data_IF_996262025375
#
_entry.id   IF_996262025375
#
_cell.length_a   1.000
_cell.length_b   1.000
_cell.length_c   1.000
_cell.angle_alpha   90.00
_cell.angle_beta   90.00
_cell.angle_gamma   90.00
#
_symmetry.space_group_name_H-M   'P 1'
#
loop_
_entity.id
_entity.type
_entity.pdbx_description
1 polymer ?
#
# COMPACT_ATOMS: atom_id res chain seq x y z
N UNK A 1 22.03 -30.41 -2.35
CA UNK A 1 22.23 -31.66 -2.89
C UNK A 1 21.54 -33.07 -1.97
N UNK A 2 22.04 -32.59 -0.41
CA UNK A 2 21.92 -34.25 0.28
C UNK A 2 19.94 -34.26 0.49
N UNK A 3 19.40 -33.30 0.36
CA UNK A 3 18.15 -32.76 0.70
C UNK A 3 17.24 -33.90 -0.59
N UNK A 4 17.96 -33.67 -1.64
CA UNK A 4 17.21 -34.50 -2.85
C UNK A 4 17.56 -36.21 -2.95
N UNK A 5 18.58 -36.19 -2.03
CA UNK A 5 19.02 -37.91 -2.21
C UNK A 5 17.81 -38.27 -1.24
N UNK A 6 17.41 -37.53 0.24
CA UNK A 6 16.17 -37.80 0.98
C UNK A 6 15.40 -37.85 0.43
N UNK A 7 14.73 -37.01 -0.71
CA UNK A 7 13.33 -37.02 -1.42
C UNK A 7 13.75 -38.24 -2.21
N UNK A 8 14.24 -38.49 -2.95
CA UNK A 8 14.75 -39.72 -3.77
C UNK A 8 14.36 -40.87 -2.83
N UNK A 9 15.20 -40.94 -1.60
CA UNK A 9 15.04 -42.26 -1.09
C UNK A 9 13.48 -42.48 -0.41
N UNK A 10 12.93 -41.89 -0.43
CA UNK A 10 11.32 -41.50 -0.04
C UNK A 10 10.95 -42.67 -0.90
N UNK A 11 10.72 -42.57 -2.16
CA UNK A 11 9.92 -42.30 -2.99
C UNK A 11 10.86 -44.50 -3.58
N UNK A 12 11.55 -44.70 -3.25
CA UNK A 12 11.80 -46.10 -3.80
C UNK A 12 10.92 -47.42 -2.62
N UNK A 13 10.04 -48.06 -3.83
CA UNK A 13 9.01 -49.01 -2.62
C UNK A 13 9.99 -50.44 -2.58
N UNK A 14 11.54 -50.31 -2.08
CA UNK A 14 11.83 -51.56 -1.89
C UNK A 14 13.05 -51.35 -0.73
N UNK A 15 12.68 -50.18 0.12
CA UNK A 15 13.07 -50.11 1.43
C UNK A 15 12.28 -50.21 2.88
N UNK A 16 12.82 -50.91 3.81
CA UNK A 16 12.09 -51.30 4.56
C UNK A 16 11.54 -49.59 5.63
N UNK A 17 10.25 -50.31 6.24
CA UNK A 17 10.10 -49.45 6.79
C UNK A 17 10.73 -48.22 7.94
N UNK A 18 11.41 -48.79 8.52
CA UNK A 18 12.26 -48.24 9.50
C UNK A 18 13.47 -47.07 9.10
N UNK A 19 13.97 -47.50 7.68
CA UNK A 19 14.76 -46.86 6.87
C UNK A 19 14.35 -45.70 6.50
N UNK A 20 12.57 -45.27 5.88
CA UNK A 20 11.83 -44.37 5.29
C UNK A 20 11.56 -43.91 6.57
N UNK A 21 11.49 -44.42 7.87
CA UNK A 21 10.96 -43.34 8.77
C UNK A 21 12.04 -42.53 9.35
N UNK A 22 13.14 -43.00 9.28
CA UNK A 22 14.56 -42.23 9.77
C UNK A 22 14.99 -41.55 9.17
N UNK A 23 14.67 -41.43 7.86
CA UNK A 23 15.15 -40.99 6.36
C UNK A 23 13.62 -39.55 6.58
N UNK A 24 12.45 -39.92 6.53
CA UNK A 24 11.58 -38.41 7.16
C UNK A 24 11.88 -37.80 8.13
N UNK A 25 12.35 -38.42 9.31
CA UNK A 25 13.00 -37.47 10.67
C UNK A 25 13.88 -36.77 9.86
N UNK A 26 15.09 -37.46 9.33
CA UNK A 26 16.28 -36.19 8.76
C UNK A 26 16.03 -35.30 8.12
N UNK A 27 14.92 -35.58 7.38
CA UNK A 27 14.37 -34.29 6.20
C UNK A 27 13.31 -33.28 6.98
N UNK A 28 12.26 -34.01 7.87
CA UNK A 28 11.41 -32.76 8.74
C UNK A 28 12.36 -32.12 9.56
N UNK A 29 13.79 -32.52 10.26
CA UNK A 29 14.92 -31.22 11.04
C UNK A 29 15.43 -30.54 10.08
N UNK A 30 15.47 -31.08 8.60
CA UNK A 30 16.14 -30.05 7.81
C UNK A 30 15.66 -28.94 7.03
N UNK A 31 13.64 -29.43 6.72
CA UNK A 31 12.98 -28.28 6.86
C UNK A 31 12.69 -27.52 7.85
N UNK A 32 12.73 -27.90 9.14
CA UNK A 32 13.03 -27.01 10.65
C UNK A 32 14.30 -25.98 10.38
N UNK A 33 15.12 -26.53 9.96
CA UNK A 33 16.54 -25.54 10.05
C UNK A 33 16.86 -24.84 8.97
N UNK A 34 16.02 -24.76 8.22
CA UNK A 34 15.85 -24.08 6.45
C UNK A 34 14.15 -23.99 5.68
N UNK A 35 13.52 -22.75 6.60
CA UNK A 35 12.46 -22.62 6.10
C UNK A 35 12.17 -22.34 4.83
N UNK A 36 12.86 -21.74 3.43
CA UNK A 36 13.25 -21.50 2.74
C UNK A 36 12.96 -22.96 1.95
N UNK A 37 13.52 -24.55 2.40
CA UNK A 37 13.49 -25.67 1.62
C UNK A 37 11.78 -25.77 1.71
N UNK A 38 11.39 -25.92 2.79
CA UNK A 38 9.80 -26.07 2.53
C UNK A 38 8.89 -25.33 1.86
N UNK A 39 9.11 -24.27 1.42
CA UNK A 39 8.15 -23.68 0.43
C UNK A 39 8.49 -24.61 -0.68
N UNK A 40 9.71 -24.52 -1.60
CA UNK A 40 9.70 -25.46 -2.41
C UNK A 40 9.39 -26.80 -2.46
N UNK A 41 9.07 -27.52 -1.34
CA UNK A 41 8.54 -28.72 -1.00
C UNK A 41 6.93 -29.03 -1.24
N UNK A 42 6.59 -27.48 -0.69
CA UNK A 42 4.66 -27.93 -0.34
C UNK A 42 4.37 -27.14 -1.85
N UNK A 43 5.18 -26.91 -2.53
CA UNK A 43 4.66 -25.88 -4.11
C UNK A 43 4.02 -24.79 -3.83
N UNK A 44 4.78 -24.56 -2.44
CA UNK A 44 3.83 -22.76 -2.54
C UNK A 44 5.25 -22.37 -2.80
N UNK A 45 5.54 -21.92 -4.01
CA UNK A 45 6.18 -20.82 -5.00
C UNK A 45 5.49 -19.43 -4.48
N UNK A 46 5.51 -19.29 -3.20
CA UNK A 46 5.20 -17.74 -2.73
C UNK A 46 5.79 -16.74 -3.78
N UNK A 47 4.56 -16.31 -4.51
CA UNK A 47 4.63 -15.01 -5.65
C UNK A 47 5.55 -14.34 -4.82
N UNK A 48 6.64 -13.52 -5.08
CA UNK A 48 7.34 -12.12 -4.73
C UNK A 48 6.77 -11.57 -3.94
N UNK A 49 6.78 -11.14 -2.77
CA UNK A 49 5.92 -10.22 -2.23
C UNK A 49 6.46 -8.91 -2.32
N UNK A 50 5.41 -8.41 -3.11
CA UNK A 50 5.09 -6.84 -4.13
C UNK A 50 4.64 -6.15 -3.12
N UNK A 51 5.14 -4.66 -2.47
CA UNK A 51 5.17 -3.58 -1.60
C UNK A 51 3.26 -3.19 -2.15
N UNK A 52 2.58 -3.01 -1.29
CA UNK A 52 1.15 -2.69 -1.69
C UNK A 52 -0.06 -3.56 -2.39
N UNK A 53 0.65 -4.66 -3.23
CA UNK A 53 -0.17 -5.19 -3.96
C UNK A 53 -1.73 -5.61 -3.09
N UNK A 54 -1.14 -6.25 -2.24
CA UNK A 54 -2.33 -6.70 -1.11
C UNK A 54 -3.49 -5.84 -0.77
N UNK A 55 -3.14 -4.39 -0.91
CA UNK A 55 -4.01 -3.58 -0.68
C UNK A 55 -5.08 -3.33 -1.34
N UNK A 56 -5.44 -3.81 -2.42
CA UNK A 56 -7.20 -4.25 -2.93
C UNK A 56 -7.38 -5.27 -2.84
N UNK A 57 -7.09 -6.23 -1.76
CA UNK A 57 -7.46 -7.64 -1.68
C UNK A 57 -8.38 -7.89 -0.73
N UNK A 58 -9.18 -8.67 -1.16
CA UNK A 58 -10.54 -9.10 -0.43
C UNK A 58 -10.20 -9.41 1.58
N UNK A 59 -10.71 -8.61 2.21
CA UNK A 59 -10.97 -8.48 3.80
C UNK A 59 -8.93 -8.01 4.25
N UNK A 60 -8.54 -7.27 3.53
CA UNK A 60 -7.70 -6.22 4.10
C UNK A 60 -7.60 -5.19 4.62
N UNK A 61 -8.62 -4.13 3.49
CA UNK A 61 -9.44 -3.05 3.60
C UNK A 61 -11.03 -3.31 2.76
N UNK A 62 -11.11 -2.70 3.18
CA UNK A 62 -12.73 -2.08 2.38
C UNK A 62 -12.84 -0.86 2.04
N UNK A 63 -13.25 -0.39 0.71
CA UNK A 63 -13.22 0.82 -0.35
C UNK A 63 -14.79 1.32 -0.56
N UNK A 64 -15.37 0.46 0.65
CA UNK A 64 -16.82 0.30 -0.20
C UNK A 64 -17.02 1.65 0.12
N UNK A 65 -17.61 2.42 -0.92
CA UNK A 65 -17.93 3.95 -0.12
C UNK A 65 -19.59 3.76 0.76
N UNK A 66 -19.36 4.58 1.79
CA UNK A 66 -20.44 4.64 2.56
C UNK A 66 -21.24 5.29 2.70
N UNK A 67 -22.68 4.82 2.36
CA UNK A 67 -23.67 5.33 1.73
C UNK A 67 -24.87 6.04 2.41
N UNK A 68 -24.37 6.01 4.17
CA UNK A 68 -25.32 6.39 5.37
C UNK A 68 -24.29 7.63 5.99
N UNK A 69 -23.20 8.28 5.33
CA UNK A 69 -23.17 9.39 5.92
C UNK A 69 -23.47 10.60 4.87
N UNK A 70 -23.24 12.00 5.59
CA UNK A 70 -23.98 13.09 5.09
C UNK A 70 -23.41 13.08 3.52
N UNK A 71 -24.36 13.33 2.49
CA UNK A 71 -23.79 13.32 1.42
C UNK A 71 -23.01 14.63 1.51
N UNK A 72 -21.82 14.61 0.45
CA UNK A 72 -20.80 15.59 0.26
C UNK A 72 -21.16 16.57 -0.21
N UNK A 73 -20.61 17.70 -0.01
CA UNK A 73 -21.22 19.17 -0.53
C UNK A 73 -20.76 19.49 -2.05
N UNK A 74 -19.97 18.59 -2.23
CA UNK A 74 -19.26 18.70 -3.61
C UNK A 74 -19.66 18.01 -4.65
N UNK A 75 -21.01 16.94 -4.06
CA UNK A 75 -21.76 16.03 -4.84
C UNK A 75 -22.78 16.44 -6.21
N UNK A 76 -22.25 16.42 -7.57
CA UNK A 76 -23.17 16.61 -8.62
C UNK A 76 -24.13 15.71 -8.79
N UNK A 77 -25.60 16.39 -8.70
CA UNK A 77 -26.76 15.51 -8.73
C UNK A 77 -26.74 15.23 -10.10
N UNK A 78 -27.60 14.02 -10.81
CA UNK A 78 -27.50 13.44 -12.06
C UNK A 78 -28.38 12.79 -12.38
N UNK A 79 -29.12 12.36 -13.67
CA UNK A 79 -30.11 11.54 -14.09
C UNK A 79 -30.04 10.02 -12.81
N UNK A 80 -31.53 9.53 -12.35
CA UNK A 80 -31.04 8.95 -11.53
C UNK A 80 -30.97 8.50 -10.37
N UNK A 81 -30.41 9.90 -9.19
CA UNK A 81 -30.44 10.26 -8.41
C UNK A 81 -31.89 10.47 -7.91
N UNK A 82 -31.90 9.89 -6.78
CA UNK A 82 -32.96 10.64 -5.91
C UNK A 82 -32.69 11.58 -5.23
N UNK A 83 -33.78 13.19 -4.96
CA UNK A 83 -33.84 14.04 -4.42
C UNK A 83 -35.03 13.78 -3.15
N UNK A 84 -34.44 14.36 -1.72
CA UNK A 84 -35.70 13.96 -0.92
C UNK A 84 -36.05 15.68 -0.29
N UNK A 85 -36.95 16.43 -0.55
CA UNK A 85 -37.77 17.72 -0.58
C UNK A 85 -38.56 17.68 0.76
N UNK A 86 -37.85 18.76 2.12
CA UNK A 86 -38.63 18.26 2.97
C UNK A 86 -38.92 19.62 3.27
N UNK A 87 -40.39 20.17 3.62
CA UNK A 87 -40.94 21.65 4.21
C UNK A 87 -41.16 21.32 5.05
N UNK A 88 -41.11 21.86 6.57
CA UNK A 88 -41.86 22.52 7.00
C UNK A 88 -42.11 24.11 7.85
N UNK A 89 -42.78 23.56 8.70
CA UNK A 89 -43.41 24.97 9.82
C UNK A 89 -44.95 25.80 9.61
N UNK A 90 -45.16 26.53 8.72
CA UNK A 90 -46.63 26.66 8.21
C UNK A 90 -47.22 26.05 7.68
N UNK A 91 -46.05 25.36 6.42
CA UNK A 91 -46.45 24.19 5.31
C UNK A 91 -46.10 22.85 5.81
N UNK A 92 -45.95 21.90 5.58
CA UNK A 92 -45.49 20.22 6.28
C UNK A 92 -45.66 19.06 4.66
N UNK A 93 -44.51 18.66 4.33
CA UNK A 93 -44.69 18.19 3.03
C UNK A 93 -42.86 17.61 2.83
N UNK A 94 -43.17 16.42 3.25
CA UNK A 94 -41.81 15.30 2.61
C UNK A 94 -42.37 15.00 1.10
N UNK A 95 -41.48 14.78 0.14
CA UNK A 95 -41.33 14.16 -1.31
C UNK A 95 -40.59 13.67 -2.03
N UNK A 96 -40.08 12.53 -1.87
CA UNK A 96 -39.06 12.28 -2.92
C UNK A 96 -39.01 11.94 -4.43
N UNK A 97 -37.97 13.02 -5.36
CA UNK A 97 -38.05 12.89 -6.96
C UNK A 97 -36.90 12.23 -7.04
N UNK A 98 -37.13 11.30 -8.34
CA UNK A 98 -36.11 10.90 -8.89
C UNK A 98 -35.56 12.11 -10.15
N UNK A 99 -34.70 12.32 -10.65
CA UNK A 99 -34.18 12.55 -11.69
C UNK A 99 -34.24 12.02 -12.82
N UNK A 100 -35.42 12.80 -13.61
CA UNK A 100 -35.09 12.01 -14.85
C UNK A 100 -33.87 12.04 -15.66
N UNK A 101 -34.06 11.23 -16.95
CA UNK A 101 -33.24 11.40 -18.22
C UNK A 101 -32.58 12.60 -18.72
N UNK A 102 -33.52 13.57 -18.44
CA UNK A 102 -33.37 15.17 -18.79
C UNK A 102 -32.97 15.96 -17.88
N UNK A 103 -32.76 15.26 -16.91
CA UNK A 103 -32.11 15.96 -15.60
C UNK A 103 -33.26 17.00 -15.04
N UNK A 104 -33.95 16.37 -15.06
CA UNK A 104 -35.04 17.30 -14.16
C UNK A 104 -35.78 16.39 -12.99
N UNK A 105 -36.32 17.24 -12.44
CA UNK A 105 -37.63 16.76 -11.59
C UNK A 105 -38.73 17.04 -11.97
N UNK A 106 -39.84 16.27 -11.56
CA UNK A 106 -41.28 17.58 -11.65
C UNK A 106 -41.67 17.22 -10.11
N UNK A 107 -41.74 18.56 -9.83
CA UNK A 107 -42.56 18.79 -8.42
C UNK A 107 -44.09 19.56 -8.89
N UNK A 108 -45.29 18.80 -8.05
CA UNK A 108 -46.78 19.15 -8.53
C UNK A 108 -46.51 20.65 -7.76
N UNK A 109 -47.71 21.27 -8.88
CA UNK A 109 -48.07 22.98 -9.19
C UNK A 109 -46.70 23.75 -9.25
N UNK A 110 -45.45 22.81 -9.65
CA UNK A 110 -44.24 24.15 -9.97
C UNK A 110 -44.14 23.40 -11.17
N UNK A 111 -43.90 22.52 -11.77
CA UNK A 111 -43.60 22.14 -12.97
C UNK A 111 -42.41 21.21 -12.45
N UNK A 112 -41.55 21.24 -14.19
CA UNK A 112 -40.46 20.54 -14.02
C UNK A 112 -38.62 22.00 -13.88
N UNK A 113 -38.39 21.62 -12.77
CA UNK A 113 -37.11 21.65 -12.19
C UNK A 113 -35.76 20.87 -12.44
N UNK A 114 -34.97 21.95 -12.99
CA UNK A 114 -33.21 21.27 -13.63
C UNK A 114 -32.39 21.12 -12.67
N UNK A 115 -31.93 20.05 -12.11
CA UNK A 115 -31.54 19.37 -10.92
C UNK A 115 -30.04 18.76 -11.46
N UNK A 116 -29.74 18.13 -13.15
CA UNK A 116 -28.35 17.65 -13.48
C UNK A 116 -27.33 18.95 -13.62
N UNK A 117 -26.45 17.88 -13.19
CA UNK A 117 -25.20 19.13 -12.91
C UNK A 117 -25.01 20.35 -12.32
N UNK A 118 -26.00 20.23 -11.16
CA UNK A 118 -25.51 21.30 -9.35
C UNK A 118 -25.08 20.10 -8.60
N UNK A 119 -24.71 21.04 -7.90
CA UNK A 119 -24.07 20.58 -6.55
C UNK A 119 -25.50 20.11 -5.91
N UNK A 120 -25.59 19.95 -4.49
CA UNK A 120 -26.85 19.74 -3.43
C UNK A 120 -27.26 21.14 -2.94
N UNK A 121 -25.71 22.22 -2.49
CA UNK A 121 -26.13 23.67 -2.04
C UNK A 121 -27.21 24.06 -3.06
N UNK A 122 -26.20 24.06 -4.39
CA UNK A 122 -26.89 24.97 -5.80
C UNK A 122 -28.56 24.35 -6.19
N UNK A 123 -28.59 22.65 -5.98
CA UNK A 123 -29.99 22.20 -6.07
C UNK A 123 -30.70 22.54 -4.99
N UNK A 124 -30.32 23.23 -3.86
CA UNK A 124 -31.42 23.28 -3.03
C UNK A 124 -31.92 24.71 -3.30
N UNK A 125 -30.83 26.19 -3.20
CA UNK A 125 -31.42 27.37 -3.91
C UNK A 125 -32.09 27.47 -5.10
N UNK A 126 -31.94 25.88 -5.64
CA UNK A 126 -32.81 26.39 -7.01
C UNK A 126 -34.28 25.72 -6.41
N UNK A 127 -34.13 24.79 -5.97
CA UNK A 127 -35.48 24.59 -5.71
C UNK A 127 -36.34 25.14 -4.80
N UNK A 128 -35.88 26.00 -3.82
CA UNK A 128 -36.20 26.92 -2.67
C UNK A 128 -36.83 27.96 -3.44
N UNK A 129 -35.89 28.47 -4.17
CA UNK A 129 -36.92 29.56 -5.79
C UNK A 129 -38.06 29.07 -6.46
N UNK A 130 -37.92 27.85 -6.74
CA UNK A 130 -39.10 27.56 -7.71
C UNK A 130 -40.38 27.06 -6.67
N UNK A 131 -40.17 26.69 -5.42
CA UNK A 131 -41.30 26.37 -4.25
C UNK A 131 -41.43 27.91 -3.44
N UNK A 132 -41.17 28.79 -3.46
CA UNK A 132 -41.24 30.40 -3.35
C UNK A 132 -42.49 30.71 -4.32
N UNK A 133 -42.80 30.15 -5.14
CA UNK A 133 -43.88 30.75 -6.05
C UNK A 133 -45.50 30.32 -5.39
N UNK A 134 -45.17 29.23 -4.65
CA UNK A 134 -46.15 28.55 -3.92
C UNK A 134 -46.37 28.85 -2.24
N UNK A 135 -45.16 28.57 -1.61
CA UNK A 135 -44.87 28.65 -0.31
C UNK A 135 -44.30 30.37 -0.20
N UNK A 136 -45.29 31.17 -0.10
CA UNK A 136 -44.95 32.46 -0.03
C UNK A 136 -44.13 32.27 1.83
N UNK A 137 -43.91 31.81 2.99
CA UNK A 137 -43.00 31.93 3.93
C UNK A 137 -42.05 30.76 3.63
N UNK A 138 -41.39 30.51 2.77
CA UNK A 138 -39.98 30.33 2.10
C UNK A 138 -39.10 32.01 2.35
N UNK A 139 -39.81 32.73 2.21
CA UNK A 139 -39.34 34.00 2.20
C UNK A 139 -38.80 34.70 3.30
N UNK A 140 -40.21 35.01 4.13
CA UNK A 140 -40.19 35.35 5.66
C UNK A 140 -39.70 34.34 6.49
N UNK A 141 -39.09 33.09 6.46
CA UNK A 141 -38.88 32.17 7.29
C UNK A 141 -39.53 31.22 7.90
N UNK A 142 -41.14 31.26 7.82
CA UNK A 142 -42.26 30.87 8.81
C UNK A 142 -42.44 29.35 8.14
N UNK A 143 -41.92 28.92 6.49
CA UNK A 143 -41.49 27.77 6.22
C UNK A 143 -40.20 27.90 5.75
N UNK A 144 -39.21 26.54 6.56
CA UNK A 144 -38.13 25.84 6.25
C UNK A 144 -38.25 25.32 5.01
N UNK A 145 -36.86 24.60 4.31
CA UNK A 145 -36.95 23.74 3.02
C UNK A 145 -35.40 23.31 3.33
N UNK A 146 -35.18 21.98 3.08
CA UNK A 146 -34.05 21.04 3.14
C UNK A 146 -34.62 20.04 1.60
N UNK A 147 -33.35 20.47 0.90
CA UNK A 147 -33.29 19.00 0.10
C UNK A 147 -32.05 18.34 0.21
N UNK A 148 -32.21 17.05 0.03
CA UNK A 148 -31.09 15.94 0.94
C UNK A 148 -31.49 14.76 -0.52
N UNK A 149 -30.10 13.86 -0.57
CA UNK A 149 -30.08 12.76 -1.11
C UNK A 149 -30.63 11.82 -0.42
N UNK A 150 -31.84 10.88 -1.50
CA UNK A 150 -32.30 9.79 -1.60
C UNK A 150 -31.40 8.55 -1.41
N UNK A 151 -31.28 7.62 -2.69
CA UNK A 151 -31.25 6.77 -3.32
C UNK A 151 -29.99 7.92 -4.32
N UNK A 152 -28.95 6.94 -4.61
CA UNK A 152 -27.61 7.30 -5.74
C UNK A 152 -27.99 6.35 -6.47
N UNK A 153 -27.16 6.91 -7.77
CA UNK A 153 -27.80 6.46 -8.83
C UNK A 153 -26.53 5.33 -9.07
N UNK A 154 -26.70 4.69 -9.84
CA UNK A 154 -25.76 3.52 -10.49
C UNK A 154 -24.75 4.38 -11.70
N UNK A 155 -23.62 3.84 -11.75
CA UNK A 155 -22.86 4.02 -12.89
C UNK A 155 -21.96 2.73 -13.35
N UNK A 156 -22.00 2.70 -14.80
CA UNK A 156 -20.72 1.56 -14.91
C UNK A 156 -19.59 2.48 -15.42
N UNK A 157 -18.47 1.46 -14.81
CA UNK A 157 -17.20 1.59 -14.64
C UNK A 157 -16.57 0.18 -15.26
N UNK A 158 -15.68 0.66 -16.22
CA UNK A 158 -14.99 -0.86 -17.33
C UNK A 158 -13.86 -0.95 -16.37
N UNK A 159 -13.13 -2.18 -15.99
CA UNK A 159 -11.77 -2.43 -15.29
C UNK A 159 -11.48 -3.53 -16.39
N UNK A 160 -9.57 -3.07 -16.42
CA UNK A 160 -9.63 -3.73 -17.86
C UNK A 160 -7.76 -4.06 -17.29
N UNK A 161 -7.31 -5.18 -17.66
CA UNK A 161 -5.71 -5.33 -17.83
C UNK A 161 -5.15 -6.14 -16.62
N UNK A 162 -4.05 -6.22 -16.19
CA UNK A 162 -3.74 -7.09 -15.25
C UNK A 162 -4.55 -6.84 -13.38
N UNK A 163 -5.63 -7.24 -13.60
CA UNK A 163 -6.33 -7.08 -12.10
C UNK A 163 -7.09 -8.54 -12.20
N UNK A 164 -7.60 -8.95 -10.87
CA UNK A 164 -8.13 -10.36 -10.59
C UNK A 164 -9.27 -10.47 -11.76
N UNK A 165 -10.36 -9.91 -11.46
CA UNK A 165 -11.39 -9.91 -12.72
C UNK A 165 -11.69 -8.58 -13.89
N UNK A 166 -11.84 -9.25 -14.62
CA UNK A 166 -11.66 -7.78 -15.78
C UNK A 166 -13.31 -8.29 -16.16
N UNK A 167 -13.51 -6.17 -16.82
CA UNK A 167 -15.34 -6.30 -16.78
C UNK A 167 -15.85 -5.49 -16.93
N UNK A 168 -16.99 -4.79 -16.77
CA UNK A 168 -17.99 -3.73 -16.60
C UNK A 168 -18.28 -4.09 -15.56
N UNK A 169 -18.40 -3.24 -14.48
CA UNK A 169 -19.17 -2.90 -13.02
C UNK A 169 -19.89 -2.04 -12.68
N UNK A 170 -21.14 -2.54 -12.20
CA UNK A 170 -22.18 -1.84 -12.02
C UNK A 170 -21.66 -0.86 -10.17
N UNK A 171 -21.86 0.61 -9.95
CA UNK A 171 -21.32 0.64 -8.82
C UNK A 171 -21.79 1.77 -8.33
N UNK A 172 -22.17 2.45 -6.91
CA UNK A 172 -23.05 3.75 -6.76
C UNK A 172 -22.05 4.87 -7.48
N UNK A 173 -23.16 5.21 -7.33
CA UNK A 173 -21.77 7.13 -8.16
C UNK A 173 -21.52 7.49 -7.15
N UNK A 174 -21.08 7.58 -5.81
CA UNK A 174 -19.89 7.97 -4.85
C UNK A 174 -18.51 6.85 -4.96
N UNK A 175 -19.19 5.69 -5.84
CA UNK A 175 -17.52 5.14 -6.16
C UNK A 175 -16.33 5.66 -6.36
N UNK A 176 -14.87 5.07 -5.85
CA UNK A 176 -13.71 5.58 -6.23
C UNK A 176 -12.93 4.35 -7.18
N UNK A 177 -11.97 5.56 -7.74
CA UNK A 177 -11.22 4.12 -8.42
C UNK A 177 -10.46 3.18 -7.66
N UNK A 178 -10.04 3.33 -6.53
CA UNK A 178 -9.77 2.37 -5.36
C UNK A 178 -10.84 1.20 -4.58
N UNK A 179 -12.15 1.72 -4.90
CA UNK A 179 -12.97 1.10 -4.41
C UNK A 179 -13.72 -0.29 -6.06
N UNK A 180 -13.03 0.52 -7.50
CA UNK A 180 -13.57 -0.42 -8.26
C UNK A 180 -12.14 -1.40 -8.44
N UNK A 181 -11.07 -1.10 -8.16
CA UNK A 181 -10.13 -1.66 -7.87
C UNK A 181 -10.23 -2.88 -6.85
N UNK A 182 -11.01 -2.30 -5.55
CA UNK A 182 -11.21 -3.85 -4.63
C UNK A 182 -11.94 -4.64 -5.39
N UNK A 183 -13.39 -4.36 -5.88
CA UNK A 183 -14.55 -5.18 -6.12
C UNK A 183 -13.85 -6.46 -7.33
N UNK A 184 -12.72 -5.31 -8.34
CA UNK A 184 -12.44 -6.21 -9.23
C UNK A 184 -11.71 -7.83 -9.15
N UNK A 185 -11.50 -7.67 -7.57
CA UNK A 185 -10.39 -8.35 -6.98
C UNK A 185 -8.90 -7.56 -6.76
N UNK A 186 -8.99 -6.65 -6.63
CA UNK A 186 -7.57 -6.10 -6.46
C UNK A 186 -6.61 -6.10 -8.09
N UNK A 187 -5.28 -5.79 -7.59
CA UNK A 187 -4.46 -5.94 -8.71
C UNK A 187 -3.67 -7.16 -8.76
N UNK A 188 -3.60 -7.69 -9.93
CA UNK A 188 -2.79 -9.38 -9.90
C UNK A 188 -1.12 -9.23 -9.75
N UNK A 189 -0.34 -10.21 -9.56
CA UNK A 189 1.01 -10.20 -9.80
C UNK A 189 1.76 -9.51 -10.75
N UNK A 190 1.04 -9.42 -12.12
CA UNK A 190 2.03 -8.32 -13.28
C UNK A 190 1.52 -7.44 -13.00
N UNK A 191 0.52 -6.31 -12.88
CA UNK A 191 -0.10 -5.29 -12.53
C UNK A 191 0.88 -4.34 -12.00
N UNK A 192 0.57 -3.16 -12.64
CA UNK A 192 1.72 -1.69 -12.02
C UNK A 192 0.73 -1.44 -10.51
N UNK A 193 1.18 -0.77 -9.50
CA UNK A 193 0.46 -0.05 -8.50
C UNK A 193 0.97 1.36 -9.16
N UNK A 194 1.48 1.72 -10.12
CA UNK A 194 2.16 3.28 -9.92
C UNK A 194 1.88 3.68 -11.15
N UNK A 195 1.25 3.27 -12.14
CA UNK A 195 0.39 3.50 -13.67
C UNK A 195 -0.78 3.30 -13.58
N UNK A 196 -1.51 3.12 -12.96
CA UNK A 196 -3.08 2.71 -13.14
C UNK A 196 -3.72 4.39 -13.79
N UNK A 197 -3.99 3.97 -14.47
CA UNK A 197 -5.02 5.07 -15.93
C UNK A 197 -6.15 5.01 -15.45
N UNK A 198 -6.84 6.32 -15.87
CA UNK A 198 -7.73 6.34 -15.47
C UNK A 198 -8.22 7.19 -17.47
N UNK A 199 -9.09 6.58 -17.83
CA UNK A 199 -9.56 7.16 -19.27
C UNK A 199 -10.94 7.72 -18.70
N UNK A 200 -11.51 8.78 -19.65
CA UNK A 200 -12.74 9.29 -19.57
C UNK A 200 -13.06 9.83 -21.20
N UNK A 201 -14.08 9.12 -21.85
CA UNK A 201 -14.79 9.37 -23.01
C UNK A 201 -13.22 9.06 -24.31
N UNK A 202 -12.72 7.98 -24.13
CA UNK A 202 -11.45 7.83 -24.82
C UNK A 202 -10.14 8.66 -25.05
N UNK A 203 -10.29 9.64 -23.99
CA UNK A 203 -8.93 10.59 -23.67
C UNK A 203 -8.36 9.95 -22.16
N UNK A 204 -7.44 9.59 -21.85
CA UNK A 204 -6.36 9.47 -20.29
C UNK A 204 -6.99 10.79 -19.48
N UNK A 205 -7.55 10.56 -18.54
CA UNK A 205 -8.14 11.59 -17.43
C UNK A 205 -6.93 11.80 -16.21
N UNK A 206 -6.64 10.84 -16.08
CA UNK A 206 -5.70 10.81 -14.68
C UNK A 206 -4.75 9.56 -14.84
N UNK A 207 -3.68 9.57 -13.89
CA UNK A 207 -2.41 8.95 -14.06
C UNK A 207 -2.46 8.76 -12.36
N UNK A 208 -2.51 7.33 -11.50
CA UNK A 208 -2.63 7.25 -10.00
C UNK A 208 -1.46 6.54 -9.78
N UNK A 209 -0.59 6.69 -8.49
CA UNK A 209 -0.15 6.08 -8.21
C UNK A 209 -0.01 5.85 -7.00
N UNK A 210 -0.04 4.19 -6.66
CA UNK A 210 -1.07 3.85 -5.30
C UNK A 210 0.32 4.19 -4.20
N UNK A 211 1.47 3.98 -4.59
CA UNK A 211 2.40 4.34 -3.79
C UNK A 211 2.64 5.78 -2.66
N UNK A 212 1.88 6.49 -3.79
CA UNK A 212 1.53 7.90 -2.62
C UNK A 212 0.57 7.89 -1.86
N UNK A 213 -0.70 7.06 -2.21
CA UNK A 213 -1.51 6.84 -0.80
C UNK A 213 -0.48 5.95 0.19
N UNK A 214 -0.35 4.91 -0.48
CA UNK A 214 -0.20 4.15 0.70
C UNK A 214 1.50 5.25 2.09
N UNK A 215 2.23 5.49 1.65
CA UNK A 215 3.55 6.14 2.34
C UNK A 215 3.27 7.35 2.58
N UNK A 216 2.33 8.50 1.46
CA UNK A 216 2.57 9.86 1.67
C UNK A 216 1.26 10.21 2.72
N UNK A 217 0.25 9.17 2.50
CA UNK A 217 -1.04 9.61 2.96
C UNK A 217 -2.05 10.50 1.88
N UNK A 218 -1.65 10.44 0.35
CA UNK A 218 -2.68 11.25 -0.17
C UNK A 218 -4.07 10.90 -0.42
N UNK A 219 -4.85 11.24 0.27
CA UNK A 219 -6.28 10.51 -0.44
C UNK A 219 -6.39 11.12 -2.06
N UNK A 220 -5.84 12.27 -2.27
CA UNK A 220 -6.40 12.82 -3.60
C UNK A 220 -6.14 11.67 -4.77
N UNK A 221 -5.30 10.87 -4.58
CA UNK A 221 -4.78 9.93 -5.72
C UNK A 221 -6.01 8.88 -5.31
N UNK A 222 -6.91 8.45 -4.56
CA UNK A 222 -8.53 7.78 -4.77
C UNK A 222 -9.15 8.91 -5.28
N UNK A 223 -9.68 8.63 -6.76
CA UNK A 223 -10.41 9.62 -8.07
C UNK A 223 -11.62 9.07 -7.80
N UNK A 224 -12.80 9.86 -7.14
CA UNK A 224 -13.99 9.47 -7.76
C UNK A 224 -14.62 9.14 -9.48
N UNK A 225 -15.13 8.27 -9.13
CA UNK A 225 -15.54 7.69 -10.71
C UNK A 225 -17.10 8.16 -11.25
N UNK A 226 -16.86 8.55 -12.64
CA UNK A 226 -18.04 8.71 -12.92
C UNK A 226 -18.21 7.94 -14.39
N UNK A 227 -19.74 7.67 -14.76
CA UNK A 227 -20.61 6.51 -15.77
C UNK A 227 -19.40 6.85 -16.83
N UNK A 228 -19.08 5.58 -17.39
CA UNK A 228 -17.84 5.49 -18.84
C UNK A 228 -16.30 5.54 -18.66
N UNK A 229 -16.12 5.88 -17.45
CA UNK A 229 -14.76 5.65 -16.81
C UNK A 229 -14.44 4.35 -17.18
N UNK A 230 -12.87 4.27 -17.94
CA UNK A 230 -12.55 2.99 -18.07
C UNK A 230 -11.17 3.21 -17.29
N UNK A 231 -10.99 1.97 -16.10
CA UNK A 231 -9.78 2.12 -15.60
C UNK A 231 -8.76 0.61 -16.36
N UNK A 232 -7.60 1.27 -16.85
CA UNK A 232 -6.57 0.58 -17.45
C UNK A 232 -5.18 -0.19 -16.49
N UNK A 233 -5.02 -1.01 -16.15
CA UNK A 233 -3.81 -1.70 -15.29
C UNK A 233 -3.11 -2.15 -16.09
N UNK A 234 -1.97 -1.65 -16.02
CA UNK A 234 -0.77 -2.51 -17.41
C UNK A 234 -0.05 -3.27 -16.33
N UNK A 235 0.83 -4.29 -17.06
CA UNK A 235 2.06 -4.15 -16.44
C UNK A 235 2.88 -3.57 -15.61
N UNK A 236 3.27 -4.17 -14.81
CA UNK A 236 4.66 -3.34 -14.29
C UNK A 236 5.94 -2.92 -15.13
N UNK A 237 6.55 -2.18 -14.90
CA UNK A 237 7.66 -1.53 -15.61
C UNK A 237 8.90 -2.59 -15.17
N UNK A 238 9.83 -1.64 -13.72
CA UNK A 238 10.46 -2.03 -13.23
C UNK A 238 10.22 -2.88 -11.80
N UNK A 239 10.67 -4.03 -11.80
CA UNK A 239 10.69 -4.47 -10.31
C UNK A 239 11.89 -4.77 -9.57
N UNK A 240 12.44 -4.08 -8.16
CA UNK A 240 13.59 -3.94 -7.75
C UNK A 240 13.34 -5.39 -6.26
N UNK A 241 14.58 -6.04 -5.97
CA UNK A 241 14.21 -6.40 -4.51
C UNK A 241 14.97 -5.72 -3.84
N UNK A 242 14.79 -5.44 -2.44
CA UNK A 242 15.56 -4.69 -1.30
C UNK A 242 14.97 -5.67 0.25
N UNK A 243 16.68 -6.41 0.17
CA UNK A 243 16.92 -7.27 1.48
C UNK A 243 17.86 -6.81 2.48
N UNK A 244 17.92 -8.02 3.34
CA UNK A 244 19.06 -7.04 4.86
C UNK A 244 18.62 -6.48 5.68
N UNK A 245 19.16 -5.23 6.25
CA UNK A 245 18.84 -4.84 7.27
C UNK A 245 17.90 -3.66 6.86
N UNK A 246 16.77 -3.79 6.20
CA UNK A 246 15.58 -2.73 6.06
C UNK A 246 14.75 -3.11 6.75
N UNK A 247 14.00 -2.06 7.49
CA UNK A 247 12.50 -2.59 7.78
C UNK A 247 11.89 -2.82 7.00
N UNK A 248 11.07 -3.07 5.84
CA UNK A 248 10.77 -4.06 4.80
C UNK A 248 11.00 -4.53 3.69
N UNK A 249 11.78 -5.69 3.76
CA UNK A 249 12.53 -6.40 3.27
C UNK A 249 11.41 -7.23 2.24
N UNK A 250 11.65 -6.77 0.35
CA UNK A 250 10.58 -7.34 -0.28
C UNK A 250 10.69 -6.20 -1.30
N UNK A 251 9.69 -6.98 -2.52
CA UNK A 251 10.03 -5.74 -4.09
C UNK A 251 9.40 -5.06 -4.43
N UNK A 252 10.08 -4.42 -4.94
CA UNK A 252 9.37 -2.48 -4.91
C UNK A 252 9.41 -2.14 -6.68
N UNK A 253 7.77 -1.90 -6.59
CA UNK A 253 8.01 -1.40 -8.30
C UNK A 253 8.38 -0.58 -8.43
N UNK A 254 9.36 0.33 -9.57
CA UNK A 254 9.73 1.05 -9.55
C UNK A 254 10.41 1.95 -10.62
N UNK A 255 9.97 3.71 -10.65
CA UNK A 255 9.67 4.61 -12.18
C UNK A 255 11.51 4.04 -12.34
N UNK A 256 11.06 5.12 -13.95
CA UNK A 256 12.71 5.29 -14.28
C UNK A 256 13.29 6.39 -13.71
N UNK A 257 14.93 6.35 -13.58
CA UNK A 257 15.43 7.36 -12.68
C UNK A 257 15.40 7.09 -11.45
N UNK A 258 14.59 6.47 -10.74
CA UNK A 258 14.61 5.92 -9.10
C UNK A 258 15.56 5.23 -9.19
N UNK A 259 16.10 6.20 -8.00
CA UNK A 259 17.59 5.37 -6.94
C UNK A 259 17.26 4.17 -6.19
N UNK A 260 18.81 4.31 -5.51
CA UNK A 260 18.56 3.50 -4.32
C UNK A 260 18.15 3.84 -3.23
N UNK A 261 18.11 5.35 -2.93
CA UNK A 261 17.46 6.48 -2.11
C UNK A 261 16.30 5.63 -1.67
N UNK A 262 15.68 6.11 -3.30
CA UNK A 262 14.38 5.68 -2.96
C UNK A 262 13.97 4.71 -2.80
N UNK A 263 14.15 3.51 -2.93
CA UNK A 263 13.98 2.06 -3.01
C UNK A 263 14.16 1.91 -1.18
N UNK A 264 15.14 2.38 -0.70
CA UNK A 264 15.16 2.44 0.62
C UNK A 264 14.14 3.35 1.51
N UNK A 265 13.97 4.19 0.70
CA UNK A 265 12.71 5.09 1.13
C UNK A 265 11.36 4.63 1.55
N UNK A 266 11.31 4.16 0.11
CA UNK A 266 9.78 2.90 0.45
C UNK A 266 10.04 1.79 0.88
N UNK A 267 11.36 1.03 1.49
CA UNK A 267 11.68 -0.17 2.70
C UNK A 267 11.51 0.55 3.99
N UNK A 268 11.03 1.73 4.28
CA UNK A 268 10.50 2.76 5.84
C UNK A 268 12.35 2.70 6.29
N UNK A 269 13.53 2.78 5.69
CA UNK A 269 14.26 3.22 5.63
C UNK A 269 15.36 1.90 6.63
N UNK A 270 16.36 2.17 6.70
CA UNK A 270 17.43 0.98 7.40
C UNK A 270 16.28 0.55 8.89
N UNK A 271 17.50 -0.73 9.45
CA UNK A 271 16.86 -1.23 11.26
C UNK A 271 18.55 -0.48 11.83
N UNK A 272 18.04 -0.59 13.02
CA UNK A 272 19.37 0.09 13.94
C UNK A 272 20.42 -0.90 13.61
N UNK A 273 20.11 -2.29 13.31
CA UNK A 273 21.74 -3.13 13.14
C UNK A 273 22.42 -2.80 11.61
N UNK A 274 22.04 -2.10 10.58
CA UNK A 274 22.12 -1.88 9.37
C UNK A 274 23.96 -0.80 9.68
N UNK A 275 24.01 -1.77 8.71
CA UNK A 275 25.72 -1.14 7.78
C UNK A 275 24.78 0.31 6.60
N UNK A 276 24.14 1.24 7.47
CA UNK A 276 23.50 2.60 6.34
C UNK A 276 25.00 3.62 5.50
N UNK A 277 26.37 3.08 5.84
CA UNK A 277 27.10 3.28 4.88
C UNK A 277 26.84 2.92 3.33
N UNK A 278 27.00 1.69 3.15
CA UNK A 278 27.29 1.23 2.10
C UNK A 278 26.38 0.27 1.99
N UNK A 279 25.84 -0.01 0.80
CA UNK A 279 24.77 -0.94 0.06
C UNK A 279 25.24 -1.60 -1.01
N UNK A 280 25.34 -2.95 -0.88
CA UNK A 280 25.10 -3.58 -2.77
C UNK A 280 24.46 -3.59 -3.72
N UNK A 281 24.75 -3.53 -4.68
CA UNK A 281 23.53 -3.70 -5.70
C UNK A 281 23.80 -4.66 -6.57
N UNK A 282 23.50 -6.08 -6.91
CA UNK A 282 23.45 -7.00 -7.78
C UNK A 282 22.09 -6.80 -8.81
N UNK A 283 23.32 -6.58 -10.09
CA UNK A 283 22.37 -6.56 -11.49
C UNK A 283 22.68 -7.58 -12.58
N UNK A 284 21.86 -8.05 -12.92
CA UNK A 284 22.35 -9.49 -14.37
C UNK A 284 21.81 -8.48 -15.84
N UNK A 285 23.03 -8.31 -16.03
CA UNK A 285 23.33 -7.33 -17.41
C UNK A 285 24.07 -8.88 -18.43
N UNK A 286 23.65 -8.75 -19.63
CA UNK A 286 24.22 -9.73 -20.60
C UNK A 286 24.65 -11.18 -20.11
N UNK A 287 23.28 -11.45 -19.51
CA UNK A 287 23.55 -13.13 -18.99
C UNK A 287 24.26 -13.53 -18.08
N UNK A 288 25.63 -12.31 -17.04
CA UNK A 288 26.27 -11.99 -16.16
C UNK A 288 25.76 -10.94 -15.22
N UNK A 289 26.35 -11.41 -13.92
CA UNK A 289 26.23 -10.71 -12.73
C UNK A 289 27.21 -10.08 -12.47
N UNK A 290 26.52 -7.93 -12.29
CA UNK A 290 27.53 -7.28 -11.76
C UNK A 290 26.98 -6.68 -10.34
N UNK A 291 28.11 -6.96 -9.72
CA UNK A 291 28.16 -6.56 -8.26
C UNK A 291 28.19 -5.34 -8.36
N UNK A 292 27.93 -4.03 -7.34
CA UNK A 292 28.19 -2.75 -7.82
C UNK A 292 28.17 -1.97 -5.88
N UNK A 293 29.00 -1.73 -5.88
CA UNK A 293 29.20 -1.31 -3.85
C UNK A 293 28.93 0.36 -4.04
N UNK A 294 27.77 0.65 -3.14
CA UNK A 294 27.15 2.09 -3.42
C UNK A 294 27.37 2.85 -2.31
N UNK A 295 27.85 3.78 -2.10
CA UNK A 295 28.25 4.83 -0.95
C UNK A 295 26.53 5.30 -0.55
N UNK A 296 26.58 5.94 0.78
CA UNK A 296 25.45 6.46 1.15
C UNK A 296 25.79 8.36 0.42
N UNK A 297 26.70 9.02 0.00
CA UNK A 297 26.52 9.64 -0.76
C UNK A 297 26.50 9.72 -2.20
N UNK A 298 26.02 8.25 -2.93
CA UNK A 298 25.56 8.17 -4.09
C UNK A 298 24.23 7.67 -4.34
N UNK A 299 23.49 7.27 -3.33
CA UNK A 299 22.37 6.85 -2.95
C UNK A 299 21.37 7.40 -3.93
N UNK A 300 21.57 8.63 -4.16
CA UNK A 300 20.67 9.67 -5.30
C UNK A 300 21.03 9.74 -6.44
N UNK A 301 22.42 9.32 -6.74
CA UNK A 301 22.68 8.89 -7.96
C UNK A 301 22.51 7.79 -8.74
N UNK A 302 22.58 6.46 -8.05
CA UNK A 302 22.64 5.49 -8.36
C UNK A 302 20.83 4.82 -8.84
N UNK A 303 21.16 4.91 -10.35
CA UNK A 303 19.62 4.42 -10.66
C UNK A 303 19.41 2.82 -10.83
N UNK A 304 17.78 2.66 -9.95
CA UNK A 304 17.84 1.03 -10.01
C UNK A 304 17.62 1.38 -11.65
N UNK A 305 17.69 -0.79 -11.70
CA UNK A 305 17.33 -1.26 -12.83
C UNK A 305 16.31 -2.58 -12.48
N UNK A 306 15.62 -2.89 -13.47
CA UNK A 306 14.96 -4.10 -13.74
C UNK A 306 15.55 -5.41 -13.08
N UNK A 307 15.07 -5.71 -12.30
CA UNK A 307 15.74 -7.21 -11.68
C UNK A 307 17.09 -6.77 -11.44
N UNK A 308 17.15 -6.02 -10.39
CA UNK A 308 18.26 -5.67 -9.57
C UNK A 308 17.89 -6.09 -8.03
N UNK A 309 18.62 -6.59 -7.47
CA UNK A 309 19.18 -6.94 -5.75
C UNK A 309 19.68 -5.70 -5.16
N UNK A 310 18.89 -5.37 -4.60
CA UNK A 310 19.45 -4.46 -3.16
C UNK A 310 19.90 -4.62 -1.70
N UNK A 311 20.86 -5.07 -2.01
CA UNK A 311 21.48 -5.56 -0.44
C UNK A 311 22.04 -4.78 0.78
N UNK A 312 21.18 -5.18 2.47
CA UNK A 312 21.84 -4.18 3.11
C UNK A 312 22.51 -4.90 3.98
N UNK A 313 23.62 -5.12 3.94
CA UNK A 313 24.72 -5.83 5.34
C UNK A 313 24.27 -5.14 6.91
N UNK A 314 24.21 -5.92 7.39
CA UNK A 314 24.04 -5.38 9.04
C UNK A 314 25.77 -4.89 9.31
N UNK A 315 25.58 -4.54 10.73
CA UNK A 315 26.61 -4.10 11.64
C UNK A 315 27.61 -5.18 11.71
N UNK A 316 29.30 -4.61 11.66
CA UNK A 316 29.76 -5.50 12.42
C UNK A 316 30.09 -5.70 13.64
N UNK A 317 29.59 -6.84 14.38
CA UNK A 317 29.80 -6.77 15.68
C UNK A 317 31.59 -6.77 16.52
N UNK A 318 31.75 -5.45 16.49
CA UNK A 318 33.42 -5.03 16.70
C UNK A 318 32.60 -3.92 17.55
N UNK A 319 33.21 -3.48 18.84
CA UNK A 319 33.08 -2.13 19.50
C UNK A 319 34.37 -1.48 18.82
N UNK A 320 33.70 -0.46 18.49
CA UNK A 320 35.13 0.70 18.25
C UNK A 320 35.64 1.07 19.15
N UNK A 321 35.26 1.12 20.68
CA UNK A 321 35.99 1.82 21.24
C UNK A 321 36.01 1.07 22.86
N UNK A 322 35.89 -0.39 22.97
CA UNK A 322 36.07 -1.27 23.86
C UNK A 322 37.29 -1.68 24.16
N UNK A 323 38.02 -1.78 25.21
CA UNK A 323 39.17 -2.68 26.05
C UNK A 323 38.85 -3.40 26.92
N UNK A 324 39.14 -4.75 27.03
CA UNK A 324 38.98 -5.99 28.14
C UNK A 324 39.88 -5.77 28.70
N UNK A 325 40.10 -5.49 30.67
CA UNK A 325 41.24 -5.53 30.84
C UNK A 325 40.76 -7.33 32.34
N UNK A 326 41.53 -8.04 32.23
CA UNK A 326 41.80 -9.01 32.78
C UNK A 326 43.36 -9.21 33.75
N UNK A 327 43.38 -10.45 34.13
CA UNK A 327 44.54 -10.63 35.25
C UNK A 327 44.63 -9.73 37.14
N UNK A 328 45.25 -9.54 37.44
CA UNK A 328 45.92 -9.22 38.92
C UNK A 328 45.35 -7.39 38.97
N UNK A 329 43.98 -7.23 38.82
CA UNK A 329 43.40 -6.05 39.20
C UNK A 329 42.31 -5.96 39.66
N UNK A 330 41.61 -4.90 40.36
CA UNK A 330 40.54 -5.62 41.30
C UNK A 330 39.10 -5.84 40.70
N UNK A 331 38.96 -4.72 39.64
CA UNK A 331 37.59 -5.40 38.59
C UNK A 331 38.05 -5.56 37.31
N UNK A 332 38.04 -7.04 36.83
CA UNK A 332 38.13 -7.30 35.73
C UNK A 332 37.30 -7.11 34.59
N UNK A 333 37.12 -6.81 33.74
CA UNK A 333 35.91 -6.34 32.51
C UNK A 333 36.13 -5.82 31.59
N UNK A 334 35.35 -4.99 30.32
CA UNK A 334 34.92 -4.42 29.66
C UNK A 334 35.14 -3.11 29.96
N UNK A 335 35.83 -2.17 29.15
CA UNK A 335 35.69 -0.23 29.86
C UNK A 335 35.97 0.15 28.18
N UNK A 336 35.35 0.85 28.24
CA UNK A 336 35.26 2.19 27.15
C UNK A 336 36.03 3.06 27.11
N UNK A 337 36.80 2.90 25.76
CA UNK A 337 38.07 3.97 25.31
C UNK A 337 37.64 5.38 25.03
N UNK A 338 37.37 6.17 26.44
CA UNK A 338 37.00 7.70 26.22
C UNK A 338 38.52 8.67 26.60
N UNK A 339 38.12 9.53 26.73
CA UNK A 339 38.87 10.96 27.48
C UNK A 339 39.75 10.20 28.88
N UNK A 340 38.86 9.72 29.21
CA UNK A 340 39.34 9.47 30.97
C UNK A 340 40.02 8.09 30.86
N UNK A 341 40.14 7.00 29.86
CA UNK A 341 40.21 6.01 29.42
C UNK A 341 41.15 5.84 28.14
N UNK A 342 42.18 6.68 27.94
CA UNK A 342 43.36 6.64 26.46
C UNK A 342 44.56 5.79 26.80
N UNK A 343 44.79 6.06 28.42
CA UNK A 343 46.25 5.00 28.65
C UNK A 343 46.13 4.20 29.26
N UNK A 344 47.28 3.02 29.48
CA UNK A 344 46.94 1.82 30.72
C UNK A 344 46.79 2.10 32.10
N UNK A 345 47.58 3.52 32.23
CA UNK A 345 47.51 3.85 33.92
C UNK A 345 45.93 4.07 33.77
N UNK A 346 45.24 5.08 33.29
CA UNK A 346 43.81 5.09 33.68
C UNK A 346 43.39 4.15 33.55
N UNK A 347 43.67 3.32 32.71
CA UNK A 347 42.58 1.85 32.84
C UNK A 347 42.68 1.19 33.69
N UNK A 348 43.76 0.95 34.46
CA UNK A 348 43.68 0.31 35.54
C UNK A 348 43.13 1.21 36.79
N UNK A 349 43.46 2.54 37.34
CA UNK A 349 42.82 3.48 37.97
C UNK A 349 41.48 3.05 38.03
N UNK A 350 40.93 3.42 36.85
CA UNK A 350 39.23 2.89 36.52
C UNK A 350 38.92 1.31 36.67
N UNK A 351 39.56 -0.07 36.65
CA UNK A 351 39.77 -0.95 37.29
C UNK A 351 39.71 -1.31 38.91
N UNK A 352 39.86 0.34 39.47
CA UNK A 352 40.14 0.49 41.14
C UNK A 352 41.35 0.05 41.63
N UNK A 353 42.45 0.36 40.61
CA UNK A 353 43.87 -0.31 40.98
C UNK A 353 44.47 -1.60 40.74
N UNK A 354 45.56 -1.75 40.47
CA UNK A 354 46.47 -3.75 40.75
C UNK A 354 46.24 -4.26 42.29
N UNK A 355 46.12 -5.45 42.02
CA UNK A 355 46.19 -5.83 43.31
C UNK A 355 47.24 -6.40 43.74
N UNK A 356 47.64 -6.31 45.15
CA UNK A 356 48.39 -6.67 46.23
C UNK A 356 49.73 -8.27 45.14
N UNK A 357 48.79 -9.26 44.56
CA UNK A 357 49.49 -10.15 44.18
C UNK A 357 49.93 -9.45 42.92
N UNK A 358 50.06 -8.09 41.92
CA UNK A 358 50.63 -8.24 40.90
C UNK A 358 52.21 -7.77 40.38
N UNK A 359 52.60 -8.87 39.40
CA UNK A 359 53.80 -9.04 39.38
C UNK A 359 53.84 -8.13 38.23
#
# INVERSE_FOLDING_TARGET
IEFMRLQRSLSDPYRGEKAILADMQKRDSMLLLMPELNDVVTGNVTSPRIFGQDIFSRGQMSFEPNLNIATPDNYVLGPGDEVIVDVWGDAQTSAAYTISPEGKIFVPNVGPITLSGLTISEATRRVRGSLGAIYEGLYDGSVQMKLSLGSIRSIQVNVMGEVGHQGTYTLPSLATLFHALHVSGGINNLGTLRSIKLYRSGKLYSEVDVYDFILNGKSDSDIALRDGHLISVLAYGKLVEISGEVKRPMFYEMRTGETVADIVKFAGGFTNEANSRVVSVTRRQGGQYQSFTVEQKDFDKFVVEDGDVVSVAGSIDRYENRVEIKGAVYREGFYAIDEQTRTLKQLIERADGMREDAF
#
